data_IF_719374328336
#
_entry.id   IF_719374328336
#
_cell.length_a   1.000
_cell.length_b   1.000
_cell.length_c   1.000
_cell.angle_alpha   90.00
_cell.angle_beta   90.00
_cell.angle_gamma   90.00
#
_symmetry.space_group_name_H-M   'P 1'
#
loop_
_entity.id
_entity.type
_entity.pdbx_description
1 polymer ?
#
# COMPACT_ATOMS: atom_id res chain seq x y z
N UNK A 1 -16.11 -74.20 20.60
CA UNK A 1 -17.09 -72.90 19.75
C UNK A 1 -15.86 -72.04 20.11
N UNK A 2 -14.93 -71.80 18.91
CA UNK A 2 -15.54 -71.46 17.60
C UNK A 2 -16.30 -71.01 17.30
N UNK A 3 -16.38 -69.91 16.10
CA UNK A 3 -15.16 -69.25 15.14
C UNK A 3 -14.88 -67.85 15.88
N UNK A 4 -14.27 -67.09 15.31
CA UNK A 4 -13.25 -66.38 14.25
C UNK A 4 -12.09 -65.70 14.25
N UNK A 5 -11.63 -65.30 13.65
CA UNK A 5 -10.41 -64.11 13.52
C UNK A 5 -11.01 -62.79 12.11
N UNK A 6 -10.55 -61.90 11.79
CA UNK A 6 -9.57 -61.37 10.54
C UNK A 6 -8.99 -60.30 11.16
N UNK A 7 -7.62 -60.41 11.09
CA UNK A 7 -6.43 -59.12 11.00
C UNK A 7 -6.94 -57.97 9.85
N UNK A 8 -7.34 -56.72 9.75
CA UNK A 8 -7.51 -55.81 8.76
C UNK A 8 -5.79 -55.19 8.78
N UNK A 9 -5.17 -55.60 7.95
CA UNK A 9 -4.16 -54.78 7.58
C UNK A 9 -3.49 -53.88 6.41
N UNK A 10 -3.87 -52.56 6.89
CA UNK A 10 -4.18 -51.23 5.96
C UNK A 10 -2.59 -51.29 5.29
N UNK A 11 -2.54 -51.60 4.52
CA UNK A 11 -1.43 -51.21 3.40
C UNK A 11 -0.99 -49.89 3.15
N UNK A 12 0.10 -49.18 3.74
CA UNK A 12 0.27 -47.69 3.52
C UNK A 12 1.33 -47.93 2.33
N UNK A 13 0.87 -48.09 0.98
CA UNK A 13 1.90 -47.99 -0.55
C UNK A 13 1.88 -46.37 -0.85
N UNK A 14 2.38 -45.62 -0.16
CA UNK A 14 2.12 -43.97 -1.13
C UNK A 14 3.85 -43.89 -1.30
N UNK A 15 4.41 -43.05 -2.48
CA UNK A 15 5.02 -43.05 -3.29
C UNK A 15 6.36 -42.74 -3.41
N UNK A 16 7.53 -42.72 -3.61
CA UNK A 16 9.00 -42.57 -3.42
C UNK A 16 8.70 -41.39 -4.91
N UNK A 17 9.54 -40.24 -4.32
CA UNK A 17 10.31 -38.58 -4.94
C UNK A 17 10.97 -39.28 -6.09
N UNK A 18 11.06 -38.48 -7.19
CA UNK A 18 11.85 -38.46 -8.29
C UNK A 18 10.85 -36.82 -9.27
N UNK A 19 11.71 -36.16 -9.39
CA UNK A 19 12.77 -35.06 -9.43
C UNK A 19 13.03 -34.27 -10.45
N UNK A 20 13.49 -32.85 -10.00
CA UNK A 20 13.82 -31.77 -10.92
C UNK A 20 13.31 -31.55 -12.43
N UNK A 21 12.61 -30.26 -12.44
CA UNK A 21 13.12 -29.50 -13.16
C UNK A 21 12.79 -27.66 -13.22
N UNK A 22 13.44 -26.69 -12.63
CA UNK A 22 13.57 -25.04 -13.46
C UNK A 22 13.05 -24.90 -14.66
N UNK A 23 11.71 -24.06 -13.99
CA UNK A 23 11.40 -23.20 -14.79
C UNK A 23 10.99 -21.06 -14.71
N UNK A 24 12.43 -20.79 -13.67
CA UNK A 24 12.45 -19.40 -13.16
C UNK A 24 13.13 -18.80 -14.09
N UNK A 25 13.15 -18.61 -15.28
CA UNK A 25 13.70 -17.74 -16.24
C UNK A 25 13.70 -17.37 -17.28
N UNK A 26 12.18 -16.75 -17.96
CA UNK A 26 11.64 -16.84 -19.09
C UNK A 26 10.62 -15.93 -19.13
N UNK A 27 10.43 -14.63 -18.42
CA UNK A 27 9.51 -12.93 -18.77
C UNK A 27 10.25 -12.31 -18.46
N UNK A 28 11.63 -11.59 -18.36
CA UNK A 28 11.98 -10.76 -17.69
C UNK A 28 13.25 -10.12 -18.54
N UNK A 29 13.00 -11.02 -20.39
CA UNK A 29 14.20 -9.84 -21.11
C UNK A 29 13.45 -9.45 -22.19
N UNK A 30 12.19 -9.22 -22.53
CA UNK A 30 11.44 -8.61 -23.39
C UNK A 30 10.92 -6.74 -23.26
N UNK A 31 12.39 -5.86 -22.32
CA UNK A 31 12.17 -5.05 -22.15
C UNK A 31 13.32 -4.20 -22.20
N UNK A 32 14.44 -4.49 -22.94
CA UNK A 32 15.85 -3.96 -23.34
C UNK A 32 16.40 -4.57 -24.73
N UNK A 33 15.47 -3.96 -25.37
CA UNK A 33 16.02 -3.80 -26.69
C UNK A 33 15.96 -2.61 -27.90
N UNK A 34 16.01 -1.97 -27.74
CA UNK A 34 15.76 -0.50 -28.36
C UNK A 34 16.52 0.55 -27.21
N UNK A 35 17.57 1.40 -28.05
CA UNK A 35 18.52 1.69 -29.10
C UNK A 35 19.90 1.80 -28.95
N UNK A 36 20.77 1.29 -29.83
CA UNK A 36 22.00 1.86 -29.56
C UNK A 36 22.51 1.25 -31.12
N UNK A 37 22.49 2.63 -32.17
CA UNK A 37 23.16 2.74 -33.30
C UNK A 37 24.00 4.31 -33.63
N UNK A 38 24.91 4.78 -33.78
CA UNK A 38 25.31 5.71 -33.98
C UNK A 38 26.27 5.71 -34.97
N UNK A 39 26.35 6.46 -36.20
CA UNK A 39 26.98 6.74 -37.30
C UNK A 39 26.43 7.58 -38.07
N UNK A 40 27.48 8.56 -38.03
CA UNK A 40 27.39 9.58 -38.90
C UNK A 40 27.51 10.07 -40.11
N UNK A 41 27.03 11.03 -40.99
CA UNK A 41 27.82 11.66 -42.07
C UNK A 41 26.91 12.74 -42.54
N UNK A 42 27.81 13.56 -43.32
CA UNK A 42 27.16 15.32 -43.16
C UNK A 42 26.33 15.77 -44.25
N UNK A 43 25.23 16.43 -44.60
CA UNK A 43 25.61 17.62 -45.64
C UNK A 43 24.81 18.86 -44.89
N UNK A 44 25.26 20.37 -45.47
CA UNK A 44 24.29 21.30 -45.40
C UNK A 44 23.09 21.14 -46.41
N UNK A 45 22.34 22.54 -45.55
CA UNK A 45 21.98 23.38 -46.58
C UNK A 45 21.14 24.32 -45.70
N UNK A 46 20.56 25.66 -46.32
CA UNK A 46 19.86 27.78 -45.68
C UNK A 46 18.66 27.16 -45.20
N UNK A 47 18.93 28.30 -44.14
CA UNK A 47 17.55 28.89 -43.36
C UNK A 47 16.78 28.71 -43.90
N UNK A 48 15.23 28.89 -42.82
CA UNK A 48 15.00 30.04 -42.40
C UNK A 48 14.68 30.51 -41.12
N UNK A 49 13.97 31.51 -40.45
CA UNK A 49 13.25 32.01 -39.44
C UNK A 49 11.95 32.21 -39.32
N UNK A 50 11.38 31.70 -37.84
CA UNK A 50 10.50 33.03 -37.05
C UNK A 50 9.68 31.70 -36.40
N UNK A 51 9.47 32.54 -35.19
CA UNK A 51 8.67 32.17 -34.13
C UNK A 51 7.66 30.79 -34.13
N UNK A 52 7.47 29.67 -33.17
CA UNK A 52 6.20 29.36 -32.38
C UNK A 52 6.45 29.03 -31.32
N UNK A 53 5.54 28.72 -30.54
CA UNK A 53 5.37 28.50 -28.93
C UNK A 53 6.10 28.04 -28.31
N UNK A 54 6.73 27.78 -26.95
CA UNK A 54 7.35 26.98 -26.33
C UNK A 54 6.30 25.87 -25.71
N UNK A 55 6.23 24.56 -26.40
CA UNK A 55 5.80 23.41 -26.44
C UNK A 55 6.41 23.04 -24.98
N UNK A 56 5.36 22.72 -23.62
CA UNK A 56 6.25 22.23 -22.52
C UNK A 56 6.59 20.65 -23.07
N UNK A 57 8.08 20.09 -23.14
CA UNK A 57 8.36 18.88 -22.98
C UNK A 57 7.73 17.86 -22.01
N UNK A 58 6.85 16.90 -22.49
CA UNK A 58 6.87 16.02 -21.09
C UNK A 58 7.07 14.99 -20.57
N UNK A 59 8.54 15.69 -21.14
CA UNK A 59 9.73 15.16 -19.93
C UNK A 59 10.56 16.18 -19.53
N UNK A 60 10.24 17.90 -19.41
CA UNK A 60 11.04 18.60 -18.83
C UNK A 60 10.51 18.19 -16.91
N UNK A 61 11.82 16.93 -16.12
CA UNK A 61 12.01 17.04 -14.81
C UNK A 61 11.46 18.20 -14.16
N UNK A 62 12.17 19.55 -14.56
CA UNK A 62 12.10 20.79 -13.71
C UNK A 62 10.53 21.24 -13.86
N UNK A 63 10.04 21.38 -14.85
CA UNK A 63 8.78 21.56 -15.52
C UNK A 63 7.72 20.80 -14.17
N UNK A 64 7.90 19.25 -14.25
CA UNK A 64 7.03 18.54 -13.52
C UNK A 64 7.67 18.81 -12.23
N UNK A 65 8.69 18.94 -11.84
CA UNK A 65 9.14 19.47 -10.52
C UNK A 65 8.27 20.58 -9.60
N UNK A 66 8.40 21.65 -10.40
CA UNK A 66 7.72 22.57 -10.63
C UNK A 66 5.66 23.03 -9.75
N UNK A 67 5.58 21.88 -11.05
CA UNK A 67 3.62 21.64 -10.84
C UNK A 67 3.87 21.23 -9.68
N UNK A 68 4.72 19.85 -9.77
CA UNK A 68 4.68 18.85 -8.16
C UNK A 68 4.50 20.07 -6.79
N UNK A 69 5.28 21.07 -6.84
CA UNK A 69 5.96 22.01 -5.80
C UNK A 69 4.84 22.88 -5.91
N UNK A 70 4.05 23.75 -7.09
CA UNK A 70 2.83 24.32 -6.87
C UNK A 70 1.86 23.77 -6.71
N UNK A 71 1.31 22.11 -6.59
CA UNK A 71 0.15 21.53 -6.34
C UNK A 71 0.62 21.64 -5.00
N UNK A 72 1.50 21.43 -4.14
CA UNK A 72 2.06 22.15 -2.93
C UNK A 72 2.33 23.03 -2.20
N UNK A 73 1.38 24.14 -2.51
CA UNK A 73 1.64 25.38 -1.76
C UNK A 73 1.95 25.57 -0.45
N UNK A 74 2.54 24.36 0.15
CA UNK A 74 3.31 24.52 1.79
C UNK A 74 4.75 24.64 1.46
N UNK A 75 5.16 25.99 1.49
CA UNK A 75 6.84 26.00 2.17
C UNK A 75 7.20 25.83 3.23
N UNK A 76 7.14 24.47 3.12
CA UNK A 76 7.59 23.48 4.58
C UNK A 76 9.17 22.91 4.46
N UNK A 77 10.28 23.70 4.66
CA UNK A 77 11.63 23.20 4.85
C UNK A 77 11.20 21.22 4.93
N UNK A 78 11.92 20.89 4.03
CA UNK A 78 11.58 19.51 4.13
C UNK A 78 12.40 18.73 4.94
N UNK A 79 13.65 19.25 5.78
CA UNK A 79 14.05 18.55 6.46
C UNK A 79 13.71 19.00 7.99
N UNK A 80 12.26 19.38 8.52
CA UNK A 80 11.88 19.50 10.28
C UNK A 80 10.59 18.96 9.76
N UNK A 81 10.21 17.70 10.41
CA UNK A 81 9.06 17.15 10.42
C UNK A 81 8.44 18.23 11.61
N UNK A 82 7.28 18.51 11.36
CA UNK A 82 5.95 19.77 11.94
C UNK A 82 5.36 19.19 12.75
N UNK A 83 5.15 17.31 12.85
CA UNK A 83 4.33 16.48 13.53
C UNK A 83 5.58 15.73 14.22
N UNK A 84 5.54 16.41 15.39
CA UNK A 84 6.27 15.56 16.50
C UNK A 84 5.60 15.33 17.70
N UNK A 85 6.27 13.78 18.13
CA UNK A 85 6.03 13.01 18.66
C UNK A 85 5.80 13.42 20.55
N UNK A 86 4.48 12.65 20.87
CA UNK A 86 4.32 12.91 22.63
C UNK A 86 5.55 12.32 23.48
N UNK A 87 6.01 12.96 24.56
CA UNK A 87 6.98 12.24 24.95
C UNK A 87 6.26 11.99 26.87
N UNK A 88 5.93 10.63 26.96
CA UNK A 88 5.04 10.17 28.07
C UNK A 88 5.94 10.49 29.38
N UNK A 89 5.10 10.28 30.37
CA UNK A 89 5.66 10.20 31.83
C UNK A 89 6.88 9.32 32.06
N UNK A 90 6.66 7.91 31.28
CA UNK A 90 7.63 7.25 31.78
C UNK A 90 8.78 6.96 30.52
N UNK A 91 8.90 8.12 29.68
CA UNK A 91 10.18 8.38 28.69
C UNK A 91 9.44 7.74 27.13
N UNK A 92 8.46 7.10 27.18
CA UNK A 92 7.93 6.11 25.82
C UNK A 92 7.73 7.52 24.81
N UNK A 93 7.58 7.48 23.69
CA UNK A 93 7.32 8.01 22.11
C UNK A 93 5.56 7.42 22.02
N UNK A 94 4.75 8.71 22.14
CA UNK A 94 3.51 8.14 21.75
C UNK A 94 2.82 9.04 20.56
N UNK A 95 2.00 8.65 19.95
CA UNK A 95 1.44 9.64 18.28
C UNK A 95 0.80 10.50 19.19
N UNK A 96 1.13 11.68 18.63
CA UNK A 96 0.22 12.86 18.65
C UNK A 96 -0.56 12.80 17.37
N UNK A 97 -1.87 12.20 17.39
CA UNK A 97 -3.20 12.37 16.64
C UNK A 97 -3.28 13.21 16.34
N UNK A 98 -3.22 14.39 16.97
CA UNK A 98 -3.77 16.35 16.59
C UNK A 98 -2.87 16.67 15.15
N UNK A 99 -1.61 16.18 14.46
CA UNK A 99 -0.98 16.52 13.89
C UNK A 99 -1.68 15.75 12.40
N UNK A 100 -2.03 14.13 12.88
CA UNK A 100 -2.40 13.26 11.89
C UNK A 100 -4.01 13.34 11.01
N UNK A 101 -4.60 13.38 12.38
CA UNK A 101 -6.38 13.60 11.93
C UNK A 101 -6.75 14.69 11.04
N UNK A 102 -7.73 14.41 10.27
CA UNK A 102 -8.02 15.06 9.20
C UNK A 102 -9.33 15.82 10.12
N UNK A 103 -9.93 16.60 8.75
CA UNK A 103 -10.70 17.72 9.19
C UNK A 103 -12.48 17.28 8.62
N UNK A 104 -12.01 15.68 7.73
CA UNK A 104 -13.28 14.93 6.97
C UNK A 104 -14.40 14.54 8.03
N UNK A 105 -15.40 14.63 7.75
CA UNK A 105 -16.89 14.06 8.42
C UNK A 105 -16.53 12.85 8.11
N UNK A 106 -16.79 11.84 9.10
CA UNK A 106 -17.44 10.65 9.45
C UNK A 106 -18.39 9.91 8.58
N UNK A 107 -18.37 9.62 7.26
CA UNK A 107 -19.51 8.71 6.70
C UNK A 107 -19.91 7.55 7.46
N UNK A 108 -21.34 7.19 6.85
CA UNK A 108 -21.84 5.59 7.30
C UNK A 108 -21.19 4.70 6.15
N UNK A 109 -20.80 3.79 6.46
CA UNK A 109 -19.91 2.70 5.14
C UNK A 109 -20.92 1.75 5.06
N UNK A 110 -22.22 1.49 5.49
CA UNK A 110 -23.41 1.16 4.53
C UNK A 110 -23.94 2.03 3.45
N UNK A 111 -23.54 3.24 3.56
CA UNK A 111 -24.34 4.21 2.57
C UNK A 111 -22.80 4.59 1.73
N UNK A 112 -21.98 4.29 1.69
CA UNK A 112 -20.68 5.05 1.37
C UNK A 112 -20.70 4.75 -0.33
N UNK A 113 -20.39 5.55 -1.05
CA UNK A 113 -20.28 5.24 -2.73
C UNK A 113 -19.00 4.60 -3.18
N UNK A 114 -18.65 3.47 -2.88
CA UNK A 114 -17.42 2.48 -3.18
C UNK A 114 -16.85 2.49 -4.43
N UNK A 115 -15.80 2.87 -4.75
CA UNK A 115 -14.91 2.48 -6.11
C UNK A 115 -15.42 1.42 -7.09
N UNK A 116 -15.27 0.47 -5.99
CA UNK A 116 -15.87 -0.62 -7.01
C UNK A 116 -16.86 -1.60 -6.44
N UNK A 117 -17.36 -2.26 -7.75
CA UNK A 117 -18.97 -2.61 -7.82
C UNK A 117 -18.76 -3.83 -7.23
N UNK A 118 -19.81 -4.13 -6.21
CA UNK A 118 -20.23 -5.64 -5.51
C UNK A 118 -20.19 -6.88 -5.89
N UNK A 119 -20.18 -6.53 -7.13
CA UNK A 119 -20.64 -8.05 -7.79
C UNK A 119 -19.10 -7.88 -8.73
N UNK A 120 -18.27 -7.08 -8.85
CA UNK A 120 -17.14 -7.14 -9.41
C UNK A 120 -15.91 -8.28 -9.35
N UNK A 121 -15.68 -9.20 -9.79
CA UNK A 121 -14.96 -10.42 -10.19
C UNK A 121 -13.55 -9.70 -8.70
N UNK A 122 -12.95 -8.56 -8.54
CA UNK A 122 -12.34 -8.33 -7.40
C UNK A 122 -12.59 -8.38 -5.97
N UNK A 123 -14.24 -7.85 -6.16
CA UNK A 123 -14.52 -7.47 -4.94
C UNK A 123 -15.12 -9.28 -4.71
N UNK A 124 -15.60 -10.00 -5.52
CA UNK A 124 -16.21 -11.60 -5.13
C UNK A 124 -15.07 -12.29 -5.22
N UNK A 125 -13.66 -12.29 -5.54
CA UNK A 125 -12.75 -13.62 -5.23
C UNK A 125 -11.88 -12.35 -3.60
N UNK A 126 -12.44 -11.63 -3.21
CA UNK A 126 -11.54 -11.02 -2.22
C UNK A 126 -12.90 -11.77 -1.09
N UNK A 127 -13.89 -11.51 -0.87
CA UNK A 127 -14.94 -12.24 -0.86
C UNK A 127 -14.59 -13.73 -0.35
N UNK A 128 -14.89 -14.07 -1.23
CA UNK A 128 -14.38 -16.17 -1.23
C UNK A 128 -12.75 -16.39 -0.50
N UNK A 129 -11.39 -15.70 -0.82
CA UNK A 129 -10.60 -15.18 0.12
C UNK A 129 -10.67 -15.36 1.48
N UNK A 130 -11.34 -14.30 2.25
CA UNK A 130 -11.35 -13.90 3.30
C UNK A 130 -12.82 -14.77 4.20
N UNK A 131 -13.48 -15.46 3.29
CA UNK A 131 -15.08 -15.68 3.58
C UNK A 131 -15.68 -14.63 4.52
N UNK A 132 -16.03 -13.48 3.44
CA UNK A 132 -16.50 -12.05 3.94
C UNK A 132 -18.10 -11.62 3.10
N UNK A 133 -19.03 -11.69 3.21
CA UNK A 133 -20.05 -10.91 2.22
C UNK A 133 -19.26 -9.91 1.13
N UNK A 134 -19.85 -9.63 0.24
CA UNK A 134 -19.83 -8.78 -1.11
C UNK A 134 -19.19 -6.96 -0.81
N UNK A 135 -20.17 -6.86 0.48
CA UNK A 135 -20.18 -5.67 1.37
C UNK A 135 -18.84 -5.46 2.02
N UNK A 136 -18.62 -6.67 3.07
CA UNK A 136 -17.40 -6.39 3.79
C UNK A 136 -15.92 -6.70 3.58
N UNK A 137 -16.21 -7.20 2.18
CA UNK A 137 -14.92 -7.60 0.94
C UNK A 137 -14.54 -5.62 0.33
N UNK A 138 -15.97 -5.18 -0.60
CA UNK A 138 -15.46 -4.13 -1.01
C UNK A 138 -14.83 -2.88 0.13
N UNK A 139 -15.54 -2.71 1.49
CA UNK A 139 -15.34 -2.08 2.32
C UNK A 139 -13.62 -2.55 2.48
N UNK A 140 -13.06 -3.63 3.05
CA UNK A 140 -12.09 -3.96 3.42
C UNK A 140 -10.97 -3.74 2.75
N UNK A 141 -11.15 -3.93 1.28
CA UNK A 141 -10.31 -3.44 -0.28
C UNK A 141 -9.96 -2.37 -0.06
N UNK A 142 -11.60 -1.44 -0.38
CA UNK A 142 -11.52 0.02 0.09
C UNK A 142 -10.58 0.75 1.53
N UNK A 143 -10.45 0.43 2.03
CA UNK A 143 -9.38 0.80 3.66
C UNK A 143 -7.80 0.18 3.62
N UNK A 144 -8.07 -0.97 2.80
CA UNK A 144 -6.66 -1.38 2.33
C UNK A 144 -5.82 -0.36 1.59
N UNK A 145 -6.26 0.23 0.81
CA UNK A 145 -5.94 1.00 -0.53
C UNK A 145 -5.81 2.55 0.13
N UNK A 146 -6.97 2.62 0.56
CA UNK A 146 -6.42 4.14 1.56
C UNK A 146 -5.95 4.45 2.59
N UNK A 147 -4.99 3.38 3.29
CA UNK A 147 -4.67 2.87 4.27
C UNK A 147 -2.82 4.00 4.02
N UNK A 148 -2.38 3.75 3.26
CA UNK A 148 -1.57 4.75 2.76
C UNK A 148 -1.34 5.95 3.07
N UNK A 149 -2.84 6.62 3.64
CA UNK A 149 -2.90 8.14 3.67
C UNK A 149 -2.51 8.26 5.08
N UNK A 150 -2.51 7.72 5.64
CA UNK A 150 -2.70 7.30 7.24
C UNK A 150 -1.26 7.08 7.57
N UNK A 151 -0.91 5.73 7.44
CA UNK A 151 0.38 5.55 7.18
C UNK A 151 1.40 6.39 7.17
N UNK A 152 1.46 7.11 5.91
CA UNK A 152 2.84 8.22 5.63
C UNK A 152 2.96 9.18 6.75
N UNK A 153 1.93 10.09 7.45
CA UNK A 153 1.62 11.45 8.36
C UNK A 153 1.99 10.36 10.14
N UNK A 154 2.09 8.80 9.91
CA UNK A 154 2.60 8.19 11.31
C UNK A 154 3.71 8.06 11.15
N UNK A 155 4.20 7.54 10.01
CA UNK A 155 5.78 7.26 9.89
C UNK A 155 6.49 8.31 10.36
N UNK A 156 6.84 9.75 9.89
CA UNK A 156 7.19 10.91 10.27
C UNK A 156 7.44 11.08 11.68
N UNK A 157 6.47 10.79 12.55
CA UNK A 157 6.46 10.76 14.11
C UNK A 157 7.17 9.66 14.85
N UNK A 158 7.31 8.34 14.08
CA UNK A 158 7.74 7.41 14.20
C UNK A 158 9.08 7.25 13.82
N UNK A 159 9.95 8.03 13.65
CA UNK A 159 11.61 7.45 13.09
C UNK A 159 12.59 7.08 13.48
N UNK A 160 13.11 6.29 13.79
CA UNK A 160 13.98 5.25 14.19
C UNK A 160 13.61 4.25 15.13
N UNK A 161 11.86 4.32 15.14
CA UNK A 161 11.24 3.36 15.85
C UNK A 161 10.26 2.47 15.03
N UNK A 162 9.89 2.74 13.39
CA UNK A 162 8.93 2.19 13.17
C UNK A 162 10.28 0.75 12.62
N UNK A 163 9.37 -0.32 12.52
CA UNK A 163 9.86 -1.61 11.83
C UNK A 163 9.02 -2.11 10.54
N UNK A 164 7.94 -2.22 11.01
CA UNK A 164 7.22 -2.54 9.42
C UNK A 164 5.49 -2.10 9.95
N UNK A 165 4.69 -2.14 8.49
CA UNK A 165 3.52 -2.44 8.53
C UNK A 165 2.88 -3.54 7.99
N UNK A 166 1.45 -4.17 8.19
CA UNK A 166 0.39 -4.78 7.15
C UNK A 166 -0.96 -4.27 7.51
N UNK A 167 -1.13 -4.72 6.53
CA UNK A 167 -3.13 -4.20 6.50
C UNK A 167 -3.60 -5.89 6.81
N UNK A 168 -4.48 -5.87 8.52
CA UNK A 168 -4.70 -6.63 8.43
C UNK A 168 -6.57 -6.95 7.76
N UNK A 169 -6.53 -8.23 6.94
CA UNK A 169 -7.80 -8.49 6.07
C UNK A 169 -8.76 -8.88 6.61
N UNK A 170 -10.18 -9.24 6.40
CA UNK A 170 -11.12 -10.03 7.04
C UNK A 170 -12.46 -8.80 7.35
N UNK A 171 -13.11 -9.51 8.40
CA UNK A 171 -14.05 -8.55 9.27
C UNK A 171 -13.75 -7.57 9.74
N UNK A 172 -12.29 -7.82 10.10
CA UNK A 172 -12.09 -6.54 10.65
C UNK A 172 -10.75 -5.69 10.74
N UNK A 173 -10.94 -5.17 9.24
CA UNK A 173 -9.70 -4.45 8.63
C UNK A 173 -9.13 -3.39 9.58
N UNK A 174 -7.70 -3.78 9.76
CA UNK A 174 -7.30 -2.41 10.15
C UNK A 174 -5.75 -2.29 9.57
N UNK A 175 -5.00 -0.98 9.80
CA UNK A 175 -3.60 -0.98 9.47
C UNK A 175 -2.75 -1.11 10.82
N UNK A 176 -1.80 -2.16 10.82
CA UNK A 176 -1.72 -2.50 11.99
C UNK A 176 0.17 -1.66 11.33
N UNK A 177 0.53 -1.06 12.64
CA UNK A 177 1.90 -1.04 12.43
C UNK A 177 2.61 -1.41 14.07
N UNK A 178 3.83 -2.06 13.47
CA UNK A 178 5.09 -2.26 14.41
C UNK A 178 5.87 -1.04 14.65
N UNK A 179 6.02 -1.60 15.72
CA UNK A 179 7.13 -0.38 15.98
C UNK A 179 8.12 -0.91 17.31
N UNK A 180 9.57 -0.35 18.24
CA UNK A 180 9.92 -0.52 19.10
C UNK A 180 9.76 -0.77 19.83
N UNK A 181 9.75 -1.35 21.30
CA UNK A 181 8.94 -1.18 22.29
C UNK A 181 9.11 -0.28 23.22
N UNK A 182 9.79 0.70 22.55
CA UNK A 182 9.81 2.26 23.69
C UNK A 182 9.02 3.39 22.59
N UNK A 183 7.55 2.55 22.00
CA UNK A 183 6.46 3.29 21.31
C UNK A 183 5.00 2.98 22.58
N UNK A 184 4.18 3.63 22.81
CA UNK A 184 3.32 2.73 23.61
C UNK A 184 2.31 2.26 22.50
N UNK A 185 1.85 1.18 22.71
CA UNK A 185 0.87 0.63 22.40
C UNK A 185 -0.82 1.14 22.16
N UNK A 186 -0.94 1.43 21.07
CA UNK A 186 -2.53 1.91 21.34
C UNK A 186 -3.59 1.74 19.72
N UNK A 187 -4.56 2.12 19.67
CA UNK A 187 -5.49 1.60 18.95
C UNK A 187 -6.31 3.31 18.65
N UNK A 188 -6.39 3.81 17.12
CA UNK A 188 -7.00 4.44 17.01
C UNK A 188 -7.70 4.48 15.52
N UNK A 189 -9.54 5.44 16.06
CA UNK A 189 -10.50 5.29 14.46
C UNK A 189 -9.89 6.86 13.78
N UNK A 190 -9.18 6.55 12.57
CA UNK A 190 -8.51 7.49 11.68
C UNK A 190 -9.83 8.02 10.52
N UNK A 191 -10.36 8.96 10.41
CA UNK A 191 -10.89 9.50 9.36
C UNK A 191 -10.01 9.89 7.99
N UNK A 192 -10.67 9.11 7.18
CA UNK A 192 -9.25 9.01 5.66
C UNK A 192 -10.18 10.80 4.86
N UNK A 193 -9.21 11.25 4.58
CA UNK A 193 -9.70 12.45 3.35
C UNK A 193 -9.36 12.47 2.12
N UNK A 194 -8.90 11.41 1.43
CA UNK A 194 -8.44 11.11 0.35
C UNK A 194 -9.99 10.66 -0.39
N UNK A 195 -9.84 11.35 -1.62
CA UNK A 195 -11.38 11.10 -2.41
C UNK A 195 -11.28 9.92 -2.93
N UNK A 196 -10.81 8.59 -2.82
CA UNK A 196 -10.88 7.51 -2.88
C UNK A 196 -12.37 6.71 -2.10
N UNK A 197 -11.48 7.35 -0.54
CA UNK A 197 -12.40 6.90 0.66
C UNK A 197 -13.04 7.98 1.38
N UNK A 198 -13.07 9.05 1.49
CA UNK A 198 -13.24 10.33 2.08
C UNK A 198 -14.52 10.07 3.27
N UNK A 199 -13.79 10.20 4.47
CA UNK A 199 -15.29 10.18 5.51
C UNK A 199 -15.18 9.04 6.50
N UNK A 200 -14.56 7.77 5.32
CA UNK A 200 -14.50 6.43 5.92
C UNK A 200 -13.76 6.21 7.03
N UNK A 201 -13.90 5.30 8.13
CA UNK A 201 -12.79 5.10 9.31
C UNK A 201 -12.05 4.06 8.98
N UNK A 202 -11.00 4.01 9.31
CA UNK A 202 -9.85 3.33 9.24
C UNK A 202 -9.07 3.22 10.52
N UNK A 203 -9.73 1.47 11.03
CA UNK A 203 -8.85 1.08 12.45
C UNK A 203 -7.49 1.20 12.02
N UNK A 204 -6.75 1.83 13.41
CA UNK A 204 -5.07 1.26 13.14
C UNK A 204 -4.97 0.95 14.36
N UNK A 205 -4.01 0.31 14.51
CA UNK A 205 -3.23 -0.32 15.46
C UNK A 205 -1.34 -0.23 15.70
N UNK A 206 -1.18 0.36 16.68
CA UNK A 206 -0.08 0.52 17.35
C UNK A 206 0.71 -0.74 17.89
N UNK A 207 1.98 -1.46 17.70
CA UNK A 207 1.85 -2.82 18.14
C UNK A 207 3.56 -2.82 18.22
N UNK A 208 4.14 -2.69 19.62
CA UNK A 208 5.31 -3.20 20.03
C UNK A 208 5.93 -5.02 19.07
N UNK A 209 6.86 -4.71 18.66
CA UNK A 209 7.14 -5.85 18.29
C UNK A 209 7.78 -6.60 19.78
N UNK A 210 7.92 -7.87 19.59
CA UNK A 210 8.70 -9.21 21.09
C UNK A 210 9.91 -9.41 20.83
#
# INVERSE_FOLDING_TARGET
>A
MSVSQHAIAIICASLMLAACADNSEKNLQQAAAVSTDNTADNANDETQSANTEQGTDPHDVDALLKELKAADDTTQDADTPTATPITTVDGKTQIDWSYIDTKAARVDAGSFAYPFAKDSQPVMNYAKAYNLSPEQAQYAMTLSMASPEALGKILDQLTGKYIAHSFRDGDKPALIIKVTPDVVNETHEYVIADKFAEGLVLPIEIVSAK
#
